data_IF_785521708896
#
_entry.id   IF_785521708896
#
_cell.length_a   1.000
_cell.length_b   1.000
_cell.length_c   1.000
_cell.angle_alpha   90.00
_cell.angle_beta   90.00
_cell.angle_gamma   90.00
#
_symmetry.space_group_name_H-M   'P 1'
#
loop_
_entity.id
_entity.type
_entity.pdbx_description
1 polymer ?
#
# COMPACT_ATOMS: atom_id res chain seq x y z
N UNK A 1 -11.26 10.42 -18.59
CA UNK A 1 -11.57 8.67 -17.83
C UNK A 1 -12.16 8.75 -16.98
N UNK A 2 -11.78 9.07 -15.54
CA UNK A 2 -13.21 9.19 -14.74
C UNK A 2 -14.47 9.91 -14.91
N UNK A 3 -15.16 10.76 -15.80
CA UNK A 3 -15.85 11.06 -16.08
C UNK A 3 -16.45 9.90 -17.09
N UNK A 4 -15.79 9.54 -18.13
CA UNK A 4 -15.82 8.98 -19.57
C UNK A 4 -16.43 7.50 -19.04
N UNK A 5 -15.60 6.88 -17.53
CA UNK A 5 -15.77 5.65 -17.21
C UNK A 5 -16.29 5.43 -16.10
N UNK A 6 -16.54 6.82 -15.69
CA UNK A 6 -17.33 7.11 -14.06
C UNK A 6 -16.22 6.77 -13.14
N UNK A 7 -15.57 6.11 -12.88
CA UNK A 7 -14.41 5.52 -12.01
C UNK A 7 -12.86 5.93 -12.32
N UNK A 8 -11.67 6.17 -11.32
CA UNK A 8 -10.50 6.12 -11.38
C UNK A 8 -9.77 5.16 -12.18
N UNK A 9 -8.62 4.96 -13.08
CA UNK A 9 -8.59 3.77 -13.24
C UNK A 9 -7.23 3.29 -12.04
N UNK A 10 -7.26 1.85 -11.83
CA UNK A 10 -6.09 1.44 -11.36
C UNK A 10 -5.30 0.99 -12.04
N UNK A 11 -4.67 0.68 -13.20
CA UNK A 11 -4.20 -0.10 -13.85
C UNK A 11 -4.50 -0.07 -15.14
N UNK A 12 -4.44 1.07 -16.16
CA UNK A 12 -4.95 1.13 -17.34
C UNK A 12 -4.05 1.34 -18.56
N UNK A 13 -4.80 -0.21 -19.26
CA UNK A 13 -4.08 -0.05 -20.50
C UNK A 13 -4.43 0.00 -22.20
N UNK A 14 -4.17 1.08 -22.71
CA UNK A 14 -4.85 2.33 -23.40
C UNK A 14 -6.27 2.49 -23.42
N UNK A 15 -7.33 1.70 -23.25
CA UNK A 15 -8.77 2.36 -23.55
C UNK A 15 -9.27 1.22 -22.42
N UNK A 16 -8.78 0.13 -22.08
CA UNK A 16 -9.19 -0.87 -20.91
C UNK A 16 -8.20 -0.66 -20.05
N UNK A 17 -9.42 -0.81 -18.65
CA UNK A 17 -9.10 -0.95 -17.39
C UNK A 17 -8.55 -2.66 -16.87
N UNK A 18 -7.32 -3.15 -16.71
CA UNK A 18 -7.25 -4.52 -16.59
C UNK A 18 -7.42 -4.82 -14.88
N UNK A 19 -7.44 -3.92 -14.20
CA UNK A 19 -7.60 -4.09 -12.41
C UNK A 19 -6.11 -4.54 -12.20
N UNK A 20 -4.74 -4.39 -12.92
CA UNK A 20 -3.64 -5.22 -12.41
C UNK A 20 -3.30 -4.43 -11.10
N UNK A 21 -2.31 -5.26 -10.29
CA UNK A 21 -1.73 -4.21 -8.80
C UNK A 21 -2.88 -4.35 -8.06
N UNK A 22 -2.81 -3.85 -6.60
CA UNK A 22 -3.13 -3.98 -5.20
C UNK A 22 -3.17 -2.40 -5.02
N UNK A 23 -4.23 -1.91 -4.33
CA UNK A 23 -4.07 -0.26 -3.78
C UNK A 23 -4.79 0.44 -4.72
N UNK A 24 -4.02 1.87 -4.20
CA UNK A 24 -4.96 2.97 -4.79
C UNK A 24 -4.06 3.84 -5.31
N UNK A 25 -3.28 3.43 -6.40
CA UNK A 25 -1.97 4.22 -7.03
C UNK A 25 -2.67 5.59 -7.29
N UNK A 26 -3.45 5.86 -8.01
CA UNK A 26 -4.04 7.17 -8.73
C UNK A 26 -3.76 8.11 -7.51
N UNK A 27 -4.50 7.67 -6.49
CA UNK A 27 -4.48 8.82 -5.50
C UNK A 27 -3.15 9.53 -4.88
N UNK A 28 -2.37 8.90 -4.78
CA UNK A 28 -1.13 9.31 -4.93
C UNK A 28 -0.36 10.06 -6.13
N UNK A 29 -0.92 9.49 -6.83
CA UNK A 29 -0.22 10.21 -8.76
C UNK A 29 -0.93 11.73 -8.94
N UNK A 30 -2.51 11.67 -8.33
CA UNK A 30 -2.83 12.92 -8.54
C UNK A 30 -2.76 13.81 -7.51
N UNK A 31 -2.72 13.41 -6.26
CA UNK A 31 -1.94 14.41 -4.95
C UNK A 31 -0.79 14.88 -5.16
N UNK A 32 0.67 13.81 -5.91
CA UNK A 32 1.69 14.55 -6.17
C UNK A 32 1.50 15.84 -7.29
N UNK A 33 1.07 15.29 -8.36
CA UNK A 33 0.77 16.65 -9.24
C UNK A 33 -0.13 17.60 -9.08
N UNK A 34 -1.14 17.68 -7.83
CA UNK A 34 -1.53 18.57 -7.43
C UNK A 34 -0.23 19.58 -6.57
N UNK A 35 0.23 18.87 -6.00
CA UNK A 35 1.32 19.39 -5.03
C UNK A 35 2.32 20.35 -5.81
N UNK A 36 2.58 19.38 -7.14
CA UNK A 36 3.53 20.15 -8.04
C UNK A 36 2.66 21.34 -8.87
N UNK A 37 1.82 21.56 -8.79
CA UNK A 37 0.64 22.69 -8.88
C UNK A 37 0.33 22.61 -10.40
N UNK A 38 0.67 20.88 -10.85
CA UNK A 38 0.36 20.63 -12.39
C UNK A 38 -1.48 20.90 -12.49
N UNK A 39 -2.47 20.60 -11.60
CA UNK A 39 -3.93 20.52 -11.63
C UNK A 39 -4.43 21.82 -11.41
N UNK A 40 -3.87 23.06 -11.68
CA UNK A 40 -4.28 24.37 -11.60
C UNK A 40 -5.06 24.64 -12.29
N UNK A 41 -6.16 25.30 -11.47
CA UNK A 41 -7.55 25.54 -12.61
C UNK A 41 -8.67 23.74 -12.04
N UNK A 42 -7.93 22.66 -11.90
CA UNK A 42 -9.09 21.47 -11.85
C UNK A 42 -8.75 20.69 -10.41
N UNK A 43 -8.05 21.29 -9.43
CA UNK A 43 -7.75 20.79 -8.26
C UNK A 43 -9.50 20.41 -7.73
N UNK A 44 -10.32 21.01 -6.99
CA UNK A 44 -11.70 20.89 -6.93
C UNK A 44 -12.04 19.58 -7.62
N UNK A 45 -11.78 19.56 -8.49
CA UNK A 45 -11.88 18.52 -9.61
C UNK A 45 -11.78 17.23 -9.43
N UNK A 46 -10.26 17.41 -9.49
CA UNK A 46 -9.62 16.10 -9.08
C UNK A 46 -9.94 15.56 -7.61
N UNK A 47 -9.87 16.67 -6.66
CA UNK A 47 -10.24 16.04 -5.09
C UNK A 47 -11.78 15.70 -5.27
N UNK A 48 -12.34 15.71 -5.59
CA UNK A 48 -14.10 15.27 -6.30
C UNK A 48 -14.29 14.04 -6.56
N UNK A 49 -13.06 13.49 -7.76
CA UNK A 49 -12.94 12.38 -7.93
C UNK A 49 -12.03 11.14 -7.48
N UNK A 50 -10.91 11.74 -6.76
CA UNK A 50 -10.46 11.26 -5.56
C UNK A 50 -11.04 10.70 -3.83
N UNK A 51 -11.87 11.63 -3.44
CA UNK A 51 -13.05 11.70 -2.51
C UNK A 51 -13.83 10.47 -2.96
N UNK A 52 -14.51 10.39 -4.13
CA UNK A 52 -15.25 9.59 -4.84
C UNK A 52 -14.63 8.00 -4.20
N UNK A 53 -13.89 8.05 -5.14
CA UNK A 53 -12.51 6.55 -5.08
C UNK A 53 -12.11 6.34 -3.79
N UNK A 54 -11.98 6.82 -2.52
CA UNK A 54 -11.40 7.07 -1.49
C UNK A 54 -12.73 6.32 -0.53
N UNK A 55 -13.59 6.94 -0.69
CA UNK A 55 -14.96 6.79 0.37
C UNK A 55 -15.88 5.79 -0.31
N UNK A 56 -15.83 5.81 -2.00
CA UNK A 56 -16.43 4.54 -2.36
C UNK A 56 -16.42 3.33 -3.02
N UNK A 57 -17.06 2.35 -3.50
CA UNK A 57 -17.16 1.28 -4.33
C UNK A 57 -17.89 1.77 -5.98
N UNK A 58 -16.85 1.46 -7.01
CA UNK A 58 -17.43 1.08 -8.24
C UNK A 58 -18.52 0.21 -8.53
N UNK A 59 -19.91 0.72 -9.60
CA UNK A 59 -20.73 0.05 -9.32
C UNK A 59 -20.49 -0.82 -10.40
N UNK A 60 -21.34 -2.48 -9.93
CA UNK A 60 -20.83 -3.63 -10.62
C UNK A 60 -20.73 -3.17 -11.91
N UNK A 61 -21.68 -2.77 -12.78
CA UNK A 61 -21.24 -2.57 -14.12
C UNK A 61 -19.81 -1.54 -14.76
N UNK A 62 -19.33 -0.84 -13.47
CA UNK A 62 -18.07 -0.26 -13.71
C UNK A 62 -16.75 -0.94 -14.15
N UNK A 63 -16.17 -1.49 -15.01
CA UNK A 63 -14.77 -2.14 -15.54
C UNK A 63 -14.07 -2.09 -14.31
N UNK A 64 -13.83 -0.74 -13.68
CA UNK A 64 -12.94 -0.50 -12.20
C UNK A 64 -13.28 -1.39 -11.05
N UNK A 65 -12.41 -1.78 -10.50
CA UNK A 65 -12.42 -2.35 -9.23
C UNK A 65 -12.34 -1.31 -8.32
N UNK A 66 -11.45 -0.43 -8.32
CA UNK A 66 -11.29 1.01 -7.36
C UNK A 66 -10.33 -0.03 -6.40
N UNK A 67 -11.07 1.02 -5.42
CA UNK A 67 -10.77 0.24 -3.47
C UNK A 67 -10.99 -1.28 -3.88
N UNK A 68 -10.79 -2.46 -4.22
CA UNK A 68 -11.86 -3.63 -4.02
C UNK A 68 -12.50 -3.35 -2.47
N UNK A 69 -11.86 -3.84 -1.45
CA UNK A 69 -11.58 -3.85 -0.08
C UNK A 69 -12.12 -2.90 0.90
N UNK A 70 -12.62 -2.07 -0.18
CA UNK A 70 -13.01 -0.04 0.69
C UNK A 70 -13.93 -0.37 1.67
N UNK A 71 -15.36 -1.71 1.19
CA UNK A 71 -15.85 -1.86 2.76
C UNK A 71 -15.99 -2.38 3.83
N UNK A 72 -14.99 -3.24 3.66
CA UNK A 72 -14.28 -3.94 4.92
C UNK A 72 -13.35 -2.63 5.47
N UNK A 73 -12.27 -2.17 4.73
CA UNK A 73 -11.48 -1.36 5.30
C UNK A 73 -11.39 0.32 5.98
N UNK A 74 -12.93 0.57 4.70
CA UNK A 74 -14.10 1.57 6.54
C UNK A 74 -14.67 1.51 7.65
N UNK A 75 -15.11 0.05 7.07
CA UNK A 75 -15.83 -0.53 9.12
C UNK A 75 -14.99 -0.99 9.56
N UNK A 76 -13.43 -1.40 9.39
CA UNK A 76 -12.45 -2.88 10.77
C UNK A 76 -11.42 -1.83 10.28
N UNK A 77 -10.94 -1.13 9.56
CA UNK A 77 -9.48 -0.54 8.96
C UNK A 77 -8.55 -1.15 8.47
N UNK A 78 -9.21 -2.32 8.09
CA UNK A 78 -8.14 -3.22 7.11
C UNK A 78 -8.74 -3.82 6.05
N UNK A 79 -8.15 -4.29 4.96
CA UNK A 79 -8.66 -4.86 3.80
C UNK A 79 -8.47 -6.81 4.54
N UNK A 80 -9.57 -7.34 4.68
CA UNK A 80 -9.15 -8.85 5.24
C UNK A 80 -8.17 -9.58 3.93
N UNK A 81 -7.79 -10.35 4.15
CA UNK A 81 -6.72 -11.42 3.08
C UNK A 81 -7.53 -12.73 3.23
N UNK A 82 -8.72 -13.07 2.01
CA UNK A 82 -9.26 -13.99 1.58
C UNK A 82 -8.68 -15.28 0.58
N UNK A 83 -8.01 -16.02 0.66
CA UNK A 83 -7.06 -17.00 -0.28
C UNK A 83 -8.42 -17.70 -1.01
N UNK A 84 -7.90 -17.81 -2.59
CA UNK A 84 -8.94 -18.30 -2.64
C UNK A 84 -10.25 -17.26 -3.57
N UNK A 85 -10.85 -16.86 -2.86
CA UNK A 85 -11.72 -16.02 -3.30
C UNK A 85 -12.12 -15.61 -4.69
N UNK A 86 -13.06 -16.26 -5.48
CA UNK A 86 -13.47 -15.93 -6.50
C UNK A 86 -13.41 -13.98 -7.24
N UNK A 87 -12.53 -13.64 -8.22
CA UNK A 87 -12.67 -12.44 -8.23
C UNK A 87 -13.77 -11.82 -9.36
N UNK A 88 -14.32 -10.44 -8.46
CA UNK A 88 -15.27 -9.94 -9.22
C UNK A 88 -15.17 -9.59 -10.83
N UNK A 89 -14.06 -9.07 -10.86
CA UNK A 89 -13.67 -8.87 -12.35
C UNK A 89 -11.88 -9.17 -12.49
N UNK A 90 -11.95 -9.40 -14.19
CA UNK A 90 -10.66 -9.47 -14.07
C UNK A 90 -9.46 -9.10 -13.87
N UNK A 91 -8.25 -9.22 -14.00
CA UNK A 91 -7.22 -8.87 -12.62
C UNK A 91 -6.67 -9.28 -11.57
N UNK A 92 -6.33 -8.35 -10.78
CA UNK A 92 -5.89 -8.91 -9.12
C UNK A 92 -6.55 -8.39 -8.33
N UNK A 93 -6.77 -9.15 -7.00
CA UNK A 93 -7.72 -8.58 -5.99
C UNK A 93 -6.76 -7.88 -4.49
N UNK A 94 -7.66 -6.87 -4.19
CA UNK A 94 -7.43 -6.82 -2.95
C UNK A 94 -7.21 -7.40 -1.69
N UNK A 95 -8.33 -8.27 -1.96
CA UNK A 95 -8.64 -9.43 -0.92
C UNK A 95 -7.44 -10.51 -0.95
N UNK A 96 -6.46 -10.70 -2.66
CA UNK A 96 -5.31 -11.79 -2.11
C UNK A 96 -4.26 -11.13 -1.48
N UNK A 97 -4.35 -10.11 -1.29
CA UNK A 97 -2.88 -9.23 -1.08
C UNK A 97 -3.64 -7.68 0.52
N UNK A 98 -4.56 -8.26 1.24
CA UNK A 98 -5.00 -7.69 2.09
C UNK A 98 -4.24 -6.76 2.90
N UNK A 99 -2.83 -6.98 3.48
CA UNK A 99 -1.93 -6.46 3.73
C UNK A 99 -1.30 -5.36 3.70
N UNK A 100 -0.94 -5.76 2.40
CA UNK A 100 -0.09 -4.46 1.24
C UNK A 100 -1.56 -3.54 1.25
N UNK A 101 -2.82 -3.98 0.43
CA UNK A 101 -3.83 -3.32 0.52
C UNK A 101 -4.37 -1.88 1.48
N UNK A 102 -4.10 -2.69 2.76
CA UNK A 102 -4.18 -1.71 3.90
C UNK A 102 -3.30 -1.11 4.20
N UNK A 103 -1.85 -1.21 3.52
CA UNK A 103 -0.42 -0.16 3.86
C UNK A 103 -0.78 0.92 2.82
N UNK A 104 -1.07 0.30 1.99
CA UNK A 104 -1.34 1.87 0.41
C UNK A 104 -2.52 2.44 0.21
N UNK A 105 -3.57 1.62 1.00
CA UNK A 105 -4.59 2.97 1.25
C UNK A 105 -4.14 3.88 2.13
N UNK A 106 -3.77 3.38 3.17
CA UNK A 106 -3.21 4.56 4.72
C UNK A 106 -2.65 5.24 3.93
N UNK A 107 -1.70 4.98 2.78
CA UNK A 107 -0.84 6.25 2.91
C UNK A 107 -1.46 7.23 1.72
N UNK A 108 -2.44 6.73 1.07
CA UNK A 108 -3.25 7.74 -0.08
C UNK A 108 -3.93 8.08 0.75
N UNK A 109 -4.51 7.84 1.51
CA UNK A 109 -5.29 8.40 2.58
C UNK A 109 -4.62 9.61 3.12
N UNK A 110 -3.44 9.49 3.91
CA UNK A 110 -2.49 11.18 4.09
C UNK A 110 -2.19 11.56 2.92
N UNK A 111 -2.04 11.48 1.84
CA UNK A 111 -1.82 12.11 0.57
C UNK A 111 -3.05 12.97 0.57
N UNK A 112 -4.15 12.03 0.82
CA UNK A 112 -5.58 12.90 0.48
C UNK A 112 -6.37 13.67 1.33
N UNK A 113 -5.57 13.47 2.73
CA UNK A 113 -5.74 14.33 3.94
C UNK A 113 -5.52 15.46 3.28
N UNK A 114 -4.08 15.94 3.33
CA UNK A 114 -3.80 16.89 3.19
C UNK A 114 -3.75 17.79 1.84
N UNK A 115 -4.28 16.84 0.47
CA UNK A 115 -5.51 18.00 -0.63
C UNK A 115 -6.54 18.41 0.37
N UNK A 116 -7.05 17.75 0.81
CA UNK A 116 -8.51 18.19 1.38
C UNK A 116 -8.06 19.09 2.33
N UNK A 117 -6.52 19.04 3.16
CA UNK A 117 -6.73 20.30 4.08
C UNK A 117 -6.21 21.40 3.50
N UNK A 118 -6.03 21.78 1.96
CA UNK A 118 -5.28 22.49 1.20
C UNK A 118 -6.82 23.11 0.60
N UNK A 119 -7.42 22.66 0.36
CA UNK A 119 -8.42 23.26 -0.63
C UNK A 119 -9.78 23.67 0.55
N UNK A 120 -9.86 23.50 1.61
CA UNK A 120 -10.29 23.89 2.77
C UNK A 120 -11.53 22.72 3.23
N UNK A 121 -11.44 21.32 2.89
CA UNK A 121 -12.05 20.29 3.07
C UNK A 121 -11.76 19.78 4.89
N UNK A 122 -11.93 20.75 5.60
CA UNK A 122 -11.30 20.21 7.05
C UNK A 122 -11.85 18.82 7.65
N UNK A 123 -13.01 18.29 7.40
CA UNK A 123 -13.51 17.73 7.71
C UNK A 123 -13.07 16.26 7.17
N UNK A 124 -13.12 16.44 5.90
CA UNK A 124 -12.48 15.34 5.21
C UNK A 124 -11.03 15.16 5.63
N UNK A 125 -10.19 16.11 5.76
CA UNK A 125 -9.22 16.37 6.11
C UNK A 125 -8.60 15.48 7.28
N UNK A 126 -9.39 15.52 8.40
CA UNK A 126 -9.53 14.88 9.90
C UNK A 126 -10.10 13.47 9.40
N UNK A 127 -10.76 13.11 8.56
CA UNK A 127 -11.09 11.89 8.63
C UNK A 127 -10.26 11.06 7.74
N UNK A 128 -9.57 11.79 6.96
CA UNK A 128 -8.52 10.54 5.94
C UNK A 128 -7.22 10.84 7.07
N UNK A 129 -7.01 11.85 7.70
CA UNK A 129 -5.49 12.07 8.71
C UNK A 129 -5.84 10.82 9.74
N UNK A 130 -6.97 10.62 10.34
CA UNK A 130 -7.56 9.34 10.90
C UNK A 130 -7.04 8.06 10.12
N UNK A 131 -7.86 7.74 9.17
CA UNK A 131 -8.03 6.65 8.64
C UNK A 131 -6.26 6.03 7.71
N UNK A 132 -5.82 7.67 7.89
CA UNK A 132 -4.16 7.18 7.35
C UNK A 132 -2.98 6.50 8.12
N UNK A 133 -3.65 6.37 9.60
CA UNK A 133 -3.19 5.67 10.52
C UNK A 133 -3.71 4.07 11.03
N UNK A 134 -4.57 3.44 9.66
CA UNK A 134 -4.75 2.22 9.26
C UNK A 134 -3.79 1.60 9.18
N UNK A 135 -2.59 1.37 9.13
CA UNK A 135 -1.48 1.03 8.66
C UNK A 135 -1.41 -0.07 9.95
N UNK A 136 -1.31 0.39 11.13
CA UNK A 136 -1.16 0.03 12.55
C UNK A 136 -2.13 -0.91 13.13
N UNK A 137 -3.33 -1.21 12.03
CA UNK A 137 -4.14 -2.14 12.57
C UNK A 137 -3.89 -3.58 12.21
N UNK A 138 -2.74 -3.52 10.84
CA UNK A 138 -2.26 -4.88 10.42
C UNK A 138 -0.63 -4.90 11.06
N UNK A 139 -0.44 -4.53 11.78
CA UNK A 139 0.86 -4.85 12.40
C UNK A 139 0.44 -5.50 13.58
N UNK A 140 1.57 -6.94 13.78
CA UNK A 140 1.69 -8.06 14.35
C UNK A 140 2.74 -7.61 15.52
N UNK A 141 2.57 -7.11 16.84
CA UNK A 141 3.77 -7.23 17.54
C UNK A 141 4.03 -8.32 17.81
N UNK A 142 3.59 -9.44 18.06
CA UNK A 142 4.17 -10.79 18.24
C UNK A 142 5.53 -10.69 17.31
N UNK A 143 5.37 -10.59 15.82
CA UNK A 143 6.42 -10.97 15.32
C UNK A 143 7.39 -9.36 14.71
N UNK A 144 6.43 -8.14 15.13
CA UNK A 144 7.16 -7.09 14.96
C UNK A 144 6.97 -6.79 13.43
N UNK A 145 6.02 -7.34 12.71
CA UNK A 145 5.92 -6.98 11.51
C UNK A 145 4.42 -6.37 10.71
N UNK A 146 4.47 -6.08 9.75
CA UNK A 146 3.08 -6.00 9.61
C UNK A 146 2.62 -7.66 9.39
N UNK A 147 1.34 -7.72 9.24
CA UNK A 147 0.86 -9.72 9.09
C UNK A 147 -0.69 -9.11 8.16
N UNK A 148 -0.99 -10.36 6.81
CA UNK A 148 -2.73 -10.49 7.59
C UNK A 148 -3.43 -10.36 7.92
N UNK A 149 -4.69 -9.70 7.72
CA UNK A 149 -6.05 -10.29 8.73
C UNK A 149 -6.82 -11.27 8.02
N UNK A 150 -7.09 -12.14 7.99
CA UNK A 150 -8.59 -12.95 7.71
C UNK A 150 -10.16 -11.78 7.77
N UNK A 151 -11.03 -12.38 7.34
CA UNK A 151 -12.45 -11.94 7.68
C UNK A 151 -13.06 -11.55 9.07
N UNK A 152 -12.34 -12.44 10.18
CA UNK A 152 -12.47 -12.56 11.35
C UNK A 152 -11.64 -11.27 12.35
N UNK A 153 -10.98 -10.91 11.58
CA UNK A 153 -9.82 -10.02 12.14
C UNK A 153 -8.52 -10.68 12.72
N UNK A 154 -8.57 -11.64 12.65
CA UNK A 154 -7.32 -12.41 13.45
C UNK A 154 -6.19 -12.56 12.24
N UNK A 155 -4.91 -12.02 12.75
CA UNK A 155 -3.42 -12.65 12.39
C UNK A 155 -3.67 -13.74 11.69
N UNK A 156 -3.06 -14.05 9.89
CA UNK A 156 -3.05 -14.87 9.53
C UNK A 156 -2.00 -15.30 8.49
N UNK A 157 -2.23 -16.66 8.23
CA UNK A 157 -0.23 -16.80 7.31
C UNK A 157 0.64 -17.08 8.40
N UNK A 158 2.00 -17.46 7.84
CA UNK A 158 3.06 -18.14 8.11
C UNK A 158 3.45 -16.62 9.37
N UNK A 159 4.25 -17.11 10.96
CA UNK A 159 4.78 -15.85 11.33
C UNK A 159 5.94 -15.39 11.26
N UNK A 160 6.68 -16.20 9.88
CA UNK A 160 7.90 -15.61 9.44
C UNK A 160 7.81 -14.48 8.56
N UNK A 161 8.45 -13.30 8.82
CA UNK A 161 7.78 -12.06 8.20
C UNK A 161 8.14 -12.85 6.49
N UNK A 162 9.63 -13.34 6.58
CA UNK A 162 9.83 -13.64 4.77
C UNK A 162 9.25 -14.27 4.16
N UNK A 163 8.34 -15.34 5.05
CA UNK A 163 7.26 -16.03 4.43
C UNK A 163 5.53 -15.96 4.58
N UNK A 164 5.33 -14.70 4.28
CA UNK A 164 4.40 -13.65 5.09
C UNK A 164 3.35 -13.68 3.40
N UNK A 165 2.21 -14.00 3.90
CA UNK A 165 0.94 -14.16 3.21
C UNK A 165 0.21 -12.73 2.76
N UNK A 166 0.04 -12.66 2.05
CA UNK A 166 -1.44 -10.73 1.86
C UNK A 166 -0.35 -9.73 1.55
N UNK A 167 0.67 -9.95 0.97
CA UNK A 167 1.65 -9.24 0.13
C UNK A 167 1.31 -9.14 -0.98
N UNK A 168 1.74 -8.23 -2.32
CA UNK A 168 1.40 -8.52 -3.90
C UNK A 168 2.88 -8.02 -3.92
N UNK A 169 3.77 -8.84 -4.75
CA UNK A 169 5.18 -9.14 -5.19
C UNK A 169 6.27 -8.64 -3.87
N UNK A 170 5.48 -9.01 -2.80
CA UNK A 170 6.69 -9.00 -1.51
C UNK A 170 6.60 -9.81 -0.50
N UNK A 171 7.25 -9.52 0.71
CA UNK A 171 6.61 -10.21 2.18
C UNK A 171 6.46 -9.16 3.09
N UNK A 172 6.69 -9.61 4.22
CA UNK A 172 6.31 -8.39 5.00
C UNK A 172 7.89 -7.16 5.36
N UNK A 173 8.79 -7.93 5.03
CA UNK A 173 9.75 -7.23 4.85
C UNK A 173 10.09 -6.03 3.69
N UNK A 174 9.78 -6.66 2.78
CA UNK A 174 9.79 -5.16 1.71
C UNK A 174 8.64 -4.02 2.08
N UNK A 175 7.51 -4.61 2.15
CA UNK A 175 6.44 -3.80 3.16
C UNK A 175 6.70 -2.74 4.08
N UNK A 176 7.44 -3.67 4.65
CA UNK A 176 7.84 -2.91 6.54
C UNK A 176 7.47 -1.17 6.07
N UNK A 177 8.08 -0.87 4.96
CA UNK A 177 8.89 0.16 4.90
C UNK A 177 7.86 1.44 3.91
N UNK A 178 6.59 0.58 3.93
CA UNK A 178 5.50 1.87 3.19
C UNK A 178 4.73 2.11 4.09
N UNK A 179 5.11 3.32 4.80
CA UNK A 179 4.65 4.00 5.72
C UNK A 179 5.57 5.76 5.48
N UNK A 180 5.56 6.03 4.53
CA UNK A 180 6.47 7.54 4.76
C UNK A 180 5.12 8.41 4.92
N UNK A 181 4.26 8.41 5.61
CA UNK A 181 3.21 9.28 5.90
C UNK A 181 3.51 9.14 7.91
N UNK A 182 3.92 8.66 8.20
CA UNK A 182 3.98 8.79 9.73
C UNK A 182 5.71 7.42 10.16
N UNK A 183 6.62 7.92 9.65
CA UNK A 183 7.79 7.35 9.69
C UNK A 183 8.54 6.97 11.63
N UNK A 184 7.92 8.21 12.56
CA UNK A 184 8.29 8.20 13.86
C UNK A 184 6.85 6.90 14.52
N UNK A 185 6.25 7.18 14.04
CA UNK A 185 5.29 5.90 14.12
C UNK A 185 5.61 4.74 13.74
N UNK A 186 5.88 4.30 12.64
CA UNK A 186 6.62 2.87 12.11
C UNK A 186 7.73 2.80 12.79
N UNK A 187 8.77 3.72 12.83
CA UNK A 187 9.98 3.25 13.87
C UNK A 187 9.63 2.98 15.52
N UNK A 188 8.31 3.92 16.09
CA UNK A 188 7.79 3.53 17.24
C UNK A 188 7.13 2.02 17.05
N UNK A 189 6.68 1.53 16.32
CA UNK A 189 6.11 0.02 16.11
C UNK A 189 7.10 -0.53 16.20
N UNK A 190 8.53 -0.82 15.84
CA UNK A 190 9.94 -1.29 15.47
C UNK A 190 9.96 -1.57 16.75
N UNK A 191 9.69 -0.99 17.65
CA UNK A 191 10.60 -0.76 18.99
C UNK A 191 11.49 0.46 19.22
N UNK A 192 11.84 1.55 18.22
CA UNK A 192 12.59 2.61 18.10
C UNK A 192 13.52 2.53 17.43
N UNK A 193 13.99 4.11 17.54
CA UNK A 193 15.13 4.09 16.68
C UNK A 193 16.90 3.10 16.45
N UNK A 194 16.95 2.64 17.55
CA UNK A 194 18.05 1.59 17.43
C UNK A 194 17.63 0.23 16.61
N UNK A 195 16.28 -0.28 17.08
CA UNK A 195 16.33 -1.08 16.58
C UNK A 195 15.35 -1.30 15.05
N UNK A 196 14.81 -0.26 14.82
CA UNK A 196 14.68 0.03 13.32
C UNK A 196 16.17 0.35 12.78
N UNK A 197 17.28 0.86 13.39
CA UNK A 197 18.98 0.79 12.62
C UNK A 197 19.23 -0.53 12.46
N UNK A 198 18.64 -1.38 13.38
CA UNK A 198 19.40 -2.96 13.51
C UNK A 198 18.32 -3.57 12.15
N UNK A 199 17.71 -3.49 11.99
CA UNK A 199 16.54 -3.94 11.02
C UNK A 199 16.78 -3.26 9.57
N UNK A 200 16.91 -2.18 9.36
CA UNK A 200 17.70 -1.68 7.90
C UNK A 200 19.24 -2.61 7.90
N UNK A 201 20.17 -2.52 8.61
CA UNK A 201 21.29 -3.34 8.76
C UNK A 201 21.05 -4.73 8.33
N UNK A 202 19.99 -5.70 8.92
CA UNK A 202 19.88 -6.92 8.22
C UNK A 202 19.10 -6.76 6.60
N UNK A 203 18.31 -5.82 6.89
CA UNK A 203 17.00 -5.82 5.36
C UNK A 203 18.31 -5.54 4.23
N UNK A 204 19.21 -4.88 4.43
CA UNK A 204 20.36 -4.63 3.27
C UNK A 204 21.83 -4.91 3.25
N UNK A 205 21.67 -6.03 4.40
CA UNK A 205 23.01 -7.37 4.54
C UNK A 205 24.07 -6.01 4.95
N UNK A 206 23.77 -5.15 5.66
CA UNK A 206 24.63 -3.76 5.66
C UNK A 206 26.27 -4.10 5.95
N UNK A 207 26.77 -5.20 7.04
CA UNK A 207 27.93 -5.57 7.28
C UNK A 207 28.68 -5.98 5.78
N UNK A 208 27.98 -6.57 4.94
CA UNK A 208 28.44 -7.66 3.93
C UNK A 208 28.77 -6.32 2.79
N UNK A 209 27.69 -5.73 2.21
CA UNK A 209 27.54 -4.10 1.86
C UNK A 209 28.46 -3.19 2.00
N UNK A 210 28.98 -3.58 3.18
CA UNK A 210 30.52 -2.42 3.70
C UNK A 210 31.47 -3.30 3.01
N UNK A 211 31.43 -4.46 2.99
CA UNK A 211 32.86 -5.14 2.40
C UNK A 211 33.13 -5.48 1.23
N UNK A 212 31.77 -5.82 0.67
CA UNK A 212 31.98 -6.18 -1.15
C UNK A 212 30.33 -5.63 -1.68
N UNK A 213 30.12 -4.46 -2.09
CA UNK A 213 29.14 -3.83 -2.87
C UNK A 213 27.92 -4.66 -3.93
N UNK A 214 29.44 -4.73 -4.45
CA UNK A 214 28.98 -6.01 -6.00
C UNK A 214 28.81 -7.16 -5.98
N UNK A 215 29.47 -7.54 -5.05
CA UNK A 215 29.12 -9.19 -4.33
C UNK A 215 28.11 -8.77 -3.87
N UNK A 216 27.39 -8.36 -2.45
CA UNK A 216 26.35 -8.42 -2.24
C UNK A 216 25.22 -7.96 -2.84
N UNK A 217 25.26 -7.06 -3.57
CA UNK A 217 24.04 -6.69 -4.47
C UNK A 217 23.58 -8.00 -5.32
N UNK A 218 24.74 -8.62 -5.55
CA UNK A 218 24.65 -9.84 -7.02
C UNK A 218 24.28 -11.34 -5.87
N UNK A 219 24.72 -11.10 -4.99
CA UNK A 219 24.30 -12.45 -3.97
C UNK A 219 23.32 -12.77 -2.81
N UNK A 220 23.28 -11.50 -2.62
CA UNK A 220 22.41 -11.71 -1.31
C UNK A 220 21.18 -10.55 -1.16
N UNK A 221 21.04 -9.82 -1.98
CA UNK A 221 20.17 -8.67 -2.49
C UNK A 221 19.31 -9.97 -2.83
N UNK A 222 17.94 -9.66 -3.15
CA UNK A 222 16.95 -10.18 -3.91
C UNK A 222 17.31 -10.33 -5.17
N UNK A 223 17.65 -10.42 -6.69
CA UNK A 223 18.51 -10.70 -7.73
C UNK A 223 17.28 -10.75 -9.14
N UNK A 224 16.62 -11.82 -9.04
CA UNK A 224 15.04 -12.17 -9.64
C UNK A 224 14.34 -11.57 -9.76
N UNK A 225 14.10 -11.13 -11.61
CA UNK A 225 12.77 -10.48 -11.61
C UNK A 225 11.48 -11.00 -11.41
N UNK A 226 11.50 -11.89 -10.60
CA UNK A 226 9.93 -12.82 -9.75
C UNK A 226 10.27 -13.27 -8.58
N UNK A 227 11.79 -12.77 -7.71
CA UNK A 227 11.45 -13.44 -6.78
C UNK A 227 11.26 -12.65 -5.42
N UNK A 228 9.86 -12.21 -5.98
CA UNK A 228 9.35 -11.69 -4.72
C UNK A 228 9.31 -12.07 -3.27
N UNK A 229 8.73 -13.45 -3.12
CA UNK A 229 8.36 -14.15 -2.22
C UNK A 229 9.51 -14.80 -1.63
N UNK A 230 9.16 -15.28 -0.27
CA UNK A 230 10.69 -16.19 0.73
C UNK A 230 11.89 -15.43 0.47
N UNK A 231 11.15 -14.16 0.57
CA UNK A 231 12.73 -12.85 0.95
C UNK A 231 12.50 -11.91 1.90
N UNK A 232 13.96 -12.06 2.69
CA UNK A 232 13.92 -10.78 3.90
C UNK A 232 15.26 -9.89 3.75
N UNK A 233 15.46 -9.85 2.40
CA UNK A 233 16.28 -8.97 1.92
C UNK A 233 15.83 -7.50 0.76
N UNK A 234 16.61 -6.53 0.85
CA UNK A 234 16.16 -6.06 -0.36
C UNK A 234 16.22 -6.35 -1.36
N UNK A 235 15.38 -5.61 -2.50
CA UNK A 235 15.24 -5.83 -3.64
C UNK A 235 15.16 -4.62 -4.47
N UNK A 236 15.71 -4.41 -5.40
CA UNK A 236 16.07 -3.59 -5.95
C UNK A 236 15.40 -3.23 -7.29
N UNK A 237 14.76 -4.42 -7.68
CA UNK A 237 13.82 -4.17 -8.88
C UNK A 237 12.47 -4.30 -8.64
N UNK A 238 12.05 -4.23 -7.13
CA UNK A 238 10.70 -4.10 -6.65
C UNK A 238 9.91 -2.62 -6.13
N UNK A 239 8.52 -2.48 -6.17
CA UNK A 239 8.04 -1.41 -6.19
C UNK A 239 8.37 -0.74 -4.84
N UNK A 240 7.90 -1.90 -3.67
CA UNK A 240 7.82 -1.74 -2.08
C UNK A 240 9.31 -0.93 -1.96
N UNK A 241 10.40 -1.46 -2.54
CA UNK A 241 11.34 -1.11 -1.79
C UNK A 241 12.14 0.15 -2.92
N UNK A 242 11.69 1.29 -3.15
CA UNK A 242 12.15 1.89 -4.20
C UNK A 242 11.52 3.32 -3.37
#
# INVERSE_FOLDING_TARGET
IAEESGWLPKWGYGTVETNIMTGDPVTPFLTNAYQQGLLKGYEERAYRVLKKNADGVPPAASPAVGREGNKEYLANGFVPYLKGRPHAKPGDSDYDHGASATLEYALSDAMLAQMARDLGHRQDAERYAARSRNYRTVFDSSTGFFRARDASGAFTGPADPAQSEGFHEGTSWQYQWLVPQDLPGMVGLIGGTRAANDRLDSFFAYDQLLADPAKTAREVWVNGPYDYYNADKYNPQNEPDL
#
